data_IF_656786509517
#
_entry.id   IF_656786509517
#
_cell.length_a   1.000
_cell.length_b   1.000
_cell.length_c   1.000
_cell.angle_alpha   90.00
_cell.angle_beta   90.00
_cell.angle_gamma   90.00
#
_symmetry.space_group_name_H-M   'P 1'
#
loop_
_entity.id
_entity.type
_entity.pdbx_description
1 polymer ?
#
# COMPACT_ATOMS: atom_id res chain seq x y z
N UNK A 1 -1.05 -9.66 -7.63
CA UNK A 1 -0.82 -8.72 -6.32
C UNK A 1 -0.24 -9.70 -5.36
N UNK A 2 0.91 -8.98 -4.78
CA UNK A 2 1.88 -10.32 -3.76
C UNK A 2 2.07 -9.08 -2.48
N UNK A 3 1.65 -9.58 -0.95
CA UNK A 3 1.89 -8.28 0.18
C UNK A 3 2.92 -9.67 1.34
N UNK A 4 4.12 -8.73 2.07
CA UNK A 4 4.73 -9.15 2.96
C UNK A 4 5.48 -8.41 3.58
N UNK A 5 5.74 -9.11 4.96
CA UNK A 5 6.52 -8.49 5.76
C UNK A 5 8.13 -8.37 5.65
N UNK A 6 8.31 -6.75 5.25
CA UNK A 6 9.79 -6.72 5.00
C UNK A 6 10.46 -6.81 3.68
N UNK A 7 9.12 -7.51 2.75
CA UNK A 7 9.10 -7.72 1.63
C UNK A 7 9.70 -6.76 0.79
N UNK A 8 10.48 -6.44 0.17
CA UNK A 8 11.27 -5.47 -1.07
C UNK A 8 10.78 -5.59 -2.32
N UNK A 9 10.41 -6.96 -2.82
CA UNK A 9 9.69 -7.57 -4.05
C UNK A 9 7.99 -7.61 -4.03
N UNK A 10 7.84 -7.83 -3.03
CA UNK A 10 6.34 -7.20 -2.83
C UNK A 10 5.56 -6.42 -3.50
N UNK A 11 4.27 -6.42 -3.99
CA UNK A 11 3.50 -5.14 -4.68
C UNK A 11 2.89 -4.21 -3.27
N UNK A 12 2.75 -4.73 -1.76
CA UNK A 12 2.49 -4.27 -0.67
C UNK A 12 3.45 -4.95 0.26
N UNK A 13 4.32 -3.80 0.68
CA UNK A 13 5.01 -4.11 1.66
C UNK A 13 4.76 -3.66 3.27
N UNK A 14 4.76 -4.34 4.35
CA UNK A 14 4.45 -3.91 5.93
C UNK A 14 5.81 -3.61 6.10
N UNK A 15 6.41 -2.76 6.74
CA UNK A 15 7.47 -2.46 7.33
C UNK A 15 7.85 -3.49 8.47
N UNK A 16 8.95 -3.80 8.83
CA UNK A 16 8.93 -5.26 9.87
C UNK A 16 8.42 -4.41 11.19
N UNK A 17 8.67 -3.39 11.61
CA UNK A 17 8.05 -2.48 12.70
C UNK A 17 6.79 -2.42 12.94
N UNK A 18 5.89 -2.27 11.91
CA UNK A 18 4.58 -1.85 11.93
C UNK A 18 3.84 -3.88 12.36
N UNK A 19 4.76 -4.09 11.37
CA UNK A 19 4.82 -6.15 12.15
C UNK A 19 4.47 -6.28 13.47
N UNK A 20 5.71 -5.46 14.41
CA UNK A 20 6.25 -5.67 15.35
C UNK A 20 5.09 -5.06 16.64
N UNK A 21 4.61 -4.10 16.29
CA UNK A 21 3.80 -3.03 17.01
C UNK A 21 2.02 -3.56 17.41
N UNK A 22 2.11 -4.04 15.44
CA UNK A 22 0.77 -4.93 15.40
C UNK A 22 -0.60 -3.26 14.75
N UNK A 23 0.17 -2.29 14.87
CA UNK A 23 -0.18 -0.87 13.85
C UNK A 23 0.37 -0.18 13.18
N UNK A 24 -0.01 0.56 12.65
CA UNK A 24 1.30 1.57 11.61
C UNK A 24 0.54 1.72 10.04
N UNK A 25 1.11 1.47 9.23
CA UNK A 25 0.31 1.63 7.58
C UNK A 25 1.26 0.23 7.03
N UNK A 26 0.71 0.66 5.61
CA UNK A 26 1.57 -0.20 4.96
C UNK A 26 1.78 0.42 3.51
N UNK A 27 2.82 0.02 2.60
CA UNK A 27 3.62 1.08 1.75
C UNK A 27 2.69 0.17 0.26
N UNK A 28 2.36 1.19 -0.75
CA UNK A 28 1.92 0.52 -1.82
C UNK A 28 2.97 0.68 -3.07
N UNK A 29 3.74 -0.46 -3.25
CA UNK A 29 4.88 0.07 -4.65
C UNK A 29 4.53 -0.12 -5.66
N UNK A 30 3.26 -0.22 -6.34
CA UNK A 30 2.75 -0.54 -7.48
C UNK A 30 2.78 1.07 -8.16
N UNK A 31 3.10 2.16 -8.10
CA UNK A 31 2.79 3.67 -8.40
C UNK A 31 4.46 3.88 -9.45
N UNK A 32 3.76 4.36 -10.09
CA UNK A 32 5.06 4.45 -11.28
C UNK A 32 5.70 5.83 -10.71
N UNK A 33 6.52 6.39 -10.85
CA UNK A 33 7.32 7.61 -10.96
C UNK A 33 6.52 9.00 -11.15
N UNK A 34 5.73 8.35 -12.52
CA UNK A 34 5.50 9.27 -13.23
C UNK A 34 4.04 9.27 -12.82
N UNK A 35 3.49 8.55 -11.61
CA UNK A 35 1.46 8.73 -11.42
C UNK A 35 1.29 10.21 -11.14
N UNK A 36 0.06 10.37 -11.42
CA UNK A 36 -1.06 11.43 -10.77
C UNK A 36 -0.58 11.19 -9.38
N UNK A 37 -0.52 11.77 -8.35
CA UNK A 37 -0.57 11.33 -6.97
C UNK A 37 -2.01 11.69 -6.63
N UNK A 38 -3.23 12.52 -7.24
CA UNK A 38 -4.88 12.65 -6.86
C UNK A 38 -5.21 11.52 -7.19
N UNK A 39 -5.02 10.69 -8.49
CA UNK A 39 -5.48 9.61 -9.23
C UNK A 39 -5.16 8.31 -8.14
N UNK A 40 -3.61 8.32 -7.53
CA UNK A 40 -3.40 6.96 -6.64
C UNK A 40 -3.99 6.96 -5.78
N UNK A 41 -3.72 8.29 -4.60
CA UNK A 41 -4.21 8.43 -3.62
C UNK A 41 -6.54 8.24 -3.58
N UNK A 42 -6.43 8.54 -4.73
CA UNK A 42 -8.02 8.29 -4.87
C UNK A 42 -8.68 7.25 -5.20
N UNK A 43 -8.15 5.98 -5.95
CA UNK A 43 -8.13 4.55 -6.17
C UNK A 43 -7.58 4.15 -4.46
N UNK A 44 -6.93 4.65 -3.81
CA UNK A 44 -6.78 3.67 -2.64
C UNK A 44 -7.42 3.83 -1.61
N UNK A 45 -8.06 5.12 -1.21
CA UNK A 45 -8.98 5.04 -0.41
C UNK A 45 -10.41 4.84 -1.00
N UNK A 46 -11.12 4.96 -2.24
CA UNK A 46 -11.95 4.09 -2.66
C UNK A 46 -11.83 2.57 -2.80
N UNK A 47 -10.82 1.82 -2.96
CA UNK A 47 -10.55 0.52 -2.54
C UNK A 47 -10.54 0.04 -1.36
N UNK A 48 -9.97 1.04 -0.41
CA UNK A 48 -9.60 0.33 1.08
C UNK A 48 -10.96 0.59 1.79
N UNK A 49 -11.64 1.77 1.66
CA UNK A 49 -12.57 2.53 2.71
C UNK A 49 -13.99 2.69 2.05
N UNK A 50 -14.05 2.71 0.63
CA UNK A 50 -15.46 2.82 0.41
C UNK A 50 -15.92 1.80 -0.31
N UNK A 51 -15.60 0.58 -0.81
CA UNK A 51 -15.63 -0.66 -1.08
C UNK A 51 -16.41 -0.84 -2.27
N UNK A 52 -15.94 0.57 -2.90
CA UNK A 52 -16.05 0.97 -4.59
C UNK A 52 -14.62 0.17 -5.44
N UNK A 53 -15.06 -1.38 -6.35
CA UNK A 53 -14.49 -1.66 -7.24
C UNK A 53 -14.61 -1.37 -8.84
#
# INVERSE_FOLDING_TARGET
>A
FSAGVANRGASIRIPRQVAQDGFGYLEDRRPSSNCDPYSVVEVLIRTTCLDEC
#
